data_IF_743223869525
#
_entry.id   IF_743223869525
#
_cell.length_a   1.000
_cell.length_b   1.000
_cell.length_c   1.000
_cell.angle_alpha   90.00
_cell.angle_beta   90.00
_cell.angle_gamma   90.00
#
_symmetry.space_group_name_H-M   'P 1'
#
loop_
_entity.id
_entity.type
_entity.pdbx_description
1 polymer ?
#
# COMPACT_ATOMS: atom_id res chain seq x y z
N UNK A 1 46.35 -19.41 2.67
CA UNK A 1 47.41 -18.29 1.98
C UNK A 1 46.52 -17.93 1.04
N UNK A 2 45.90 -16.81 1.39
CA UNK A 2 44.79 -16.07 0.29
C UNK A 2 45.40 -16.02 -1.20
N UNK A 3 43.93 -16.40 -2.00
CA UNK A 3 44.42 -16.85 -3.84
C UNK A 3 45.01 -15.75 -4.32
N UNK A 4 45.14 -14.61 -3.79
CA UNK A 4 45.89 -12.91 -4.25
C UNK A 4 46.92 -13.21 -4.14
N UNK A 5 47.79 -13.57 -2.67
CA UNK A 5 49.41 -13.43 -2.83
C UNK A 5 50.26 -14.06 -3.62
N UNK A 6 49.89 -15.19 -3.93
CA UNK A 6 50.94 -15.88 -5.16
C UNK A 6 50.95 -15.14 -6.19
N UNK A 7 49.77 -14.77 -6.83
CA UNK A 7 49.50 -14.01 -7.78
C UNK A 7 50.38 -12.33 -7.65
N UNK A 8 50.33 -11.54 -6.44
CA UNK A 8 51.31 -10.75 -6.14
C UNK A 8 52.41 -11.02 -6.33
N UNK A 9 52.86 -12.18 -6.14
CA UNK A 9 54.50 -12.63 -6.09
C UNK A 9 54.92 -12.39 -7.51
N UNK A 10 53.79 -12.93 -8.49
CA UNK A 10 54.35 -12.87 -9.83
C UNK A 10 54.05 -11.53 -10.70
N UNK A 11 53.15 -10.71 -10.33
CA UNK A 11 52.62 -9.65 -10.69
C UNK A 11 51.95 -8.33 -9.67
N UNK A 12 53.46 -7.69 -8.89
CA UNK A 12 53.47 -6.89 -8.29
C UNK A 12 52.35 -5.54 -8.27
N UNK A 13 51.83 -5.49 -9.20
CA UNK A 13 50.55 -4.93 -9.39
C UNK A 13 49.39 -5.01 -9.53
N UNK A 14 48.58 -6.69 -9.22
CA UNK A 14 47.62 -7.29 -8.94
C UNK A 14 46.52 -6.34 -8.35
N UNK A 15 46.79 -6.35 -7.10
CA UNK A 15 46.18 -5.74 -6.25
C UNK A 15 45.12 -4.58 -6.70
N UNK A 16 46.15 -4.04 -7.57
CA UNK A 16 45.06 -2.22 -8.40
C UNK A 16 43.82 -3.04 -8.99
N UNK A 17 44.01 -4.55 -9.68
CA UNK A 17 42.54 -4.75 -10.22
C UNK A 17 41.50 -5.98 -9.48
N UNK A 18 41.94 -6.48 -8.32
CA UNK A 18 41.49 -7.19 -7.43
C UNK A 18 40.99 -6.19 -6.00
N UNK A 19 41.53 -4.76 -5.87
CA UNK A 19 41.01 -3.80 -4.65
C UNK A 19 39.72 -3.40 -5.43
N UNK A 20 39.85 -2.76 -6.46
CA UNK A 20 38.31 -1.79 -6.93
C UNK A 20 37.69 -3.10 -7.69
N UNK A 21 37.88 -4.19 -7.85
CA UNK A 21 36.64 -5.69 -8.47
C UNK A 21 35.90 -5.98 -7.41
N UNK A 22 36.87 -6.40 -5.91
CA UNK A 22 35.95 -6.76 -4.64
C UNK A 22 34.83 -5.26 -4.78
N UNK A 23 35.92 -4.00 -4.39
CA UNK A 23 34.55 -3.05 -4.12
C UNK A 23 33.50 -3.17 -4.94
N UNK A 24 33.61 -2.82 -6.61
CA UNK A 24 32.56 -3.17 -7.57
C UNK A 24 31.84 -4.56 -7.24
N UNK A 25 32.07 -5.98 -6.94
CA UNK A 25 31.42 -7.17 -6.53
C UNK A 25 30.74 -6.89 -5.40
N UNK A 26 31.31 -6.45 -4.43
CA UNK A 26 30.60 -6.68 -3.56
C UNK A 26 29.65 -5.52 -3.16
N UNK A 27 29.76 -4.20 -3.72
CA UNK A 27 28.81 -3.30 -3.55
C UNK A 27 27.86 -3.71 -4.64
N UNK A 28 27.90 -4.17 -5.53
CA UNK A 28 27.01 -4.37 -6.55
C UNK A 28 26.14 -5.94 -5.74
N UNK A 29 26.53 -6.87 -5.61
CA UNK A 29 25.59 -7.45 -4.19
C UNK A 29 25.15 -7.17 -3.52
N UNK A 30 25.51 -6.29 -2.53
CA UNK A 30 24.49 -5.12 -1.65
C UNK A 30 23.60 -4.80 -2.17
N UNK A 31 23.93 -3.83 -3.51
CA UNK A 31 22.66 -3.11 -3.87
C UNK A 31 21.80 -4.16 -4.12
N UNK A 32 21.83 -5.51 -4.75
CA UNK A 32 20.98 -6.50 -5.27
C UNK A 32 20.36 -7.09 -4.06
N UNK A 33 21.20 -7.44 -2.80
CA UNK A 33 20.22 -7.61 -1.74
C UNK A 33 19.49 -6.86 -0.89
N UNK A 34 19.43 -5.72 -1.13
CA UNK A 34 19.04 -4.61 -0.55
C UNK A 34 17.57 -4.16 -1.15
N UNK A 35 17.94 -4.36 -2.62
CA UNK A 35 16.42 -4.66 -3.46
C UNK A 35 15.36 -5.55 -3.48
N UNK A 36 16.24 -6.68 -3.01
CA UNK A 36 15.46 -8.00 -3.19
C UNK A 36 14.54 -7.99 -1.92
N UNK A 37 15.35 -7.31 -0.69
CA UNK A 37 14.78 -7.41 0.63
C UNK A 37 13.89 -5.62 0.86
N UNK A 38 13.84 -5.23 0.13
CA UNK A 38 12.83 -3.70 -0.18
C UNK A 38 11.41 -4.44 -0.94
N UNK A 39 12.41 -5.10 -2.41
CA UNK A 39 10.53 -5.86 -3.02
C UNK A 39 9.94 -6.79 -2.18
N UNK A 40 10.72 -7.32 -1.35
CA UNK A 40 9.78 -8.48 -0.08
C UNK A 40 9.00 -7.73 0.59
N UNK A 41 9.60 -6.91 1.28
CA UNK A 41 8.91 -5.60 2.38
C UNK A 41 7.48 -4.69 1.86
N UNK A 42 8.01 -4.37 0.36
CA UNK A 42 6.81 -4.07 -0.20
C UNK A 42 5.93 -5.12 -0.37
N UNK A 43 6.15 -6.29 -1.69
CA UNK A 43 4.64 -7.17 -1.56
C UNK A 43 4.34 -7.47 -0.22
N UNK A 44 4.91 -8.16 0.99
CA UNK A 44 4.22 -7.41 2.29
C UNK A 44 3.07 -6.61 3.17
N UNK A 45 3.84 -5.58 2.35
CA UNK A 45 2.98 -4.55 2.85
C UNK A 45 1.57 -3.92 1.94
N UNK A 46 2.11 -4.28 0.65
CA UNK A 46 0.85 -3.73 -0.28
C UNK A 46 -0.22 -4.80 -0.30
N UNK A 47 0.11 -6.12 0.31
CA UNK A 47 -0.94 -7.17 0.02
C UNK A 47 -1.66 -6.74 1.36
N UNK A 48 -1.44 -6.36 2.04
CA UNK A 48 -1.80 -5.67 3.58
C UNK A 48 -2.99 -4.01 3.24
N UNK A 49 -2.20 -3.62 3.11
CA UNK A 49 -2.83 -2.13 2.66
C UNK A 49 -3.69 -2.37 1.09
N UNK A 50 -3.87 -3.38 0.24
CA UNK A 50 -4.66 -4.09 -0.80
C UNK A 50 -6.06 -4.44 0.12
N UNK A 51 -5.83 -5.24 1.09
CA UNK A 51 -7.21 -5.87 1.51
C UNK A 51 -7.55 -4.64 2.66
N UNK A 52 -6.59 -3.78 3.59
CA UNK A 52 -7.39 -2.94 4.06
C UNK A 52 -8.26 -1.95 3.53
N UNK A 53 -7.57 -1.44 1.98
CA UNK A 53 -8.34 -0.48 1.57
C UNK A 53 -9.54 -1.01 0.89
N UNK A 54 -9.57 -2.12 0.27
CA UNK A 54 -11.23 -3.17 -0.14
C UNK A 54 -12.08 -2.95 1.01
N UNK A 55 -11.69 -3.43 2.35
CA UNK A 55 -12.74 -3.21 3.46
C UNK A 55 -12.75 -2.00 3.22
N UNK A 56 -12.10 -0.75 3.50
CA UNK A 56 -12.88 0.42 4.19
C UNK A 56 -13.76 0.72 2.89
N UNK A 57 -13.00 0.80 1.84
CA UNK A 57 -13.98 0.93 0.69
C UNK A 57 -15.85 0.31 0.54
N UNK A 58 -15.48 -1.39 0.89
CA UNK A 58 -16.74 -2.01 0.90
C UNK A 58 -17.73 -1.30 2.09
N UNK A 59 -17.36 -0.92 3.29
CA UNK A 59 -17.85 -0.48 4.69
C UNK A 59 -18.44 1.00 4.02
N UNK A 60 -17.44 1.91 3.69
CA UNK A 60 -18.08 3.54 2.84
C UNK A 60 -19.15 2.78 1.85
N UNK A 61 -19.07 2.01 1.50
CA UNK A 61 -20.35 2.16 -0.08
C UNK A 61 -21.39 1.53 0.76
N UNK A 62 -21.12 0.58 1.64
CA UNK A 62 -22.62 -0.11 2.57
C UNK A 62 -23.44 1.12 3.14
N UNK A 63 -22.69 2.25 4.05
CA UNK A 63 -22.53 2.73 5.00
C UNK A 63 -23.30 4.08 3.93
N UNK A 64 -23.16 4.46 3.00
CA UNK A 64 -23.59 5.92 2.10
C UNK A 64 -24.91 4.87 1.57
N UNK A 65 -25.11 3.70 1.00
CA UNK A 65 -26.21 2.96 0.40
C UNK A 65 -26.91 3.33 1.97
N UNK A 66 -26.57 2.87 3.09
CA UNK A 66 -27.61 2.58 4.33
C UNK A 66 -28.27 4.21 4.44
N UNK A 67 -27.37 5.03 4.65
CA UNK A 67 -27.86 6.46 4.69
C UNK A 67 -28.82 7.15 3.76
N UNK A 68 -28.48 6.87 2.69
CA UNK A 68 -29.04 6.79 1.36
C UNK A 68 -30.52 6.47 1.04
N UNK A 69 -31.39 5.13 1.95
CA UNK A 69 -32.08 4.03 2.42
C UNK A 69 -32.59 5.24 3.56
N UNK A 70 -32.51 5.53 4.76
CA UNK A 70 -32.80 6.30 5.43
C UNK A 70 -33.06 7.50 5.35
N UNK A 71 -32.39 8.40 4.73
CA UNK A 71 -33.19 9.81 3.79
C UNK A 71 -34.03 9.61 3.17
N UNK A 72 -34.18 8.50 2.19
CA UNK A 72 -35.34 8.58 1.80
C UNK A 72 -36.25 7.79 2.74
N UNK A 73 -36.02 7.18 3.28
CA UNK A 73 -37.52 6.53 4.41
C UNK A 73 -37.94 7.67 5.11
N UNK A 74 -37.11 8.53 5.76
CA UNK A 74 -37.09 10.14 6.34
C UNK A 74 -37.81 11.34 5.90
N UNK A 75 -37.75 11.26 3.99
CA UNK A 75 -38.38 12.31 3.55
C UNK A 75 -39.66 11.35 2.75
N UNK A 76 -40.46 10.25 3.45
CA UNK A 76 -41.91 9.82 2.72
C UNK A 76 -42.51 10.18 4.00
N UNK A 77 -41.55 9.88 5.11
CA UNK A 77 -41.96 9.98 6.32
C UNK A 77 -42.74 11.72 6.78
N UNK A 78 -41.75 12.14 6.20
CA UNK A 78 -41.90 14.19 6.65
C UNK A 78 -43.37 14.42 5.54
N UNK A 79 -42.86 13.42 4.36
CA UNK A 79 -43.96 14.28 3.42
C UNK A 79 -45.12 13.26 3.89
N UNK A 80 -45.93 12.26 4.51
CA UNK A 80 -46.82 11.92 5.19
C UNK A 80 -47.58 12.55 6.44
N UNK A 81 -46.58 13.01 7.28
CA UNK A 81 -47.10 14.12 8.08
C UNK A 81 -47.19 15.36 7.07
N UNK A 82 -47.12 15.62 6.51
CA UNK A 82 -47.31 17.10 5.80
C UNK A 82 -48.28 17.02 5.67
N UNK A 83 -48.80 16.02 4.56
CA UNK A 83 -50.19 15.46 4.35
C UNK A 83 -51.08 15.53 5.14
N UNK A 84 -51.14 14.64 6.66
CA UNK A 84 -51.76 14.73 7.63
C UNK A 84 -52.01 16.12 8.10
N UNK A 85 -50.87 16.97 8.18
CA UNK A 85 -51.42 18.24 8.92
C UNK A 85 -52.07 19.49 7.76
N UNK A 86 -52.28 19.17 6.64
CA UNK A 86 -52.60 20.00 5.66
C UNK A 86 -54.31 19.79 5.91
N UNK A 87 -54.72 18.08 5.68
CA UNK A 87 -55.54 17.79 6.03
C UNK A 87 -56.37 17.89 7.36
N UNK A 88 -55.42 18.27 8.64
CA UNK A 88 -56.37 18.63 9.65
C UNK A 88 -56.30 20.13 9.81
N UNK A 89 -55.70 20.95 8.64
CA UNK A 89 -56.01 22.27 8.82
C UNK A 89 -56.92 23.17 7.91
N UNK A 90 -57.94 21.91 6.82
CA UNK A 90 -58.84 21.77 6.32
C UNK A 90 -60.49 21.58 7.40
N UNK A 91 -60.47 21.87 8.49
CA UNK A 91 -61.81 21.97 9.08
C UNK A 91 -62.26 23.96 9.68
N UNK A 92 -62.90 24.34 8.35
CA UNK A 92 -64.11 25.38 8.43
C UNK A 92 -63.32 26.95 7.94
#
# INVERSE_FOLDING_TARGET
MGIVRPVMDVYPYAWLFFIPFILIATFTMLNLFIGIIVDTMRTLHDDQHAAERERIEDTVHRDTRHVGLEVRALREEIEGLRRDLAIRREPS
#
